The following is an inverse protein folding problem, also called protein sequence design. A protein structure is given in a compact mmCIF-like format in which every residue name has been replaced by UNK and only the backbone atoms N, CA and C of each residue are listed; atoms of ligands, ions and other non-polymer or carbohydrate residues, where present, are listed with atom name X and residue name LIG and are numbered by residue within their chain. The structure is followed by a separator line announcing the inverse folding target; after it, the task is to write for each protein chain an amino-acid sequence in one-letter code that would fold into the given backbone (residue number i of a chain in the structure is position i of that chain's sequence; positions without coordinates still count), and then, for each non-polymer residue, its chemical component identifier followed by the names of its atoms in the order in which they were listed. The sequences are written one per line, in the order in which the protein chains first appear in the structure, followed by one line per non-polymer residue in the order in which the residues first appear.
data_IF_144934208535
#
_entry.id   IF_144934208535
#
_cell.length_a   1.000
_cell.length_b   1.000
_cell.length_c   1.000
_cell.angle_alpha   90.00
_cell.angle_beta   90.00
_cell.angle_gamma   90.00
#
_symmetry.space_group_name_H-M   'P 1'
#
loop_
_entity.id
_entity.type
_entity.pdbx_description
1 polymer ?
#
# COMPACT_ATOMS: atom_id res chain seq x y z
N UNK A 1 2.24 -11.69 2.49
CA UNK A 1 2.92 -11.73 4.02
C UNK A 1 1.96 -11.04 5.16
N UNK A 2 1.47 -9.49 4.76
CA UNK A 2 0.88 -9.05 5.85
C UNK A 2 -0.48 -9.85 6.01
N UNK A 3 -1.08 -10.49 5.07
CA UNK A 3 -2.69 -11.30 5.07
C UNK A 3 -2.06 -11.79 6.50
N UNK A 4 -0.87 -13.02 6.50
CA UNK A 4 -0.48 -14.23 7.17
C UNK A 4 -0.49 -13.82 8.59
N UNK A 5 0.16 -12.33 8.75
CA UNK A 5 0.17 -12.11 10.33
C UNK A 5 -1.37 -11.27 10.95
N UNK A 6 -2.08 -10.97 9.92
CA UNK A 6 -3.38 -10.89 9.82
C UNK A 6 -4.18 -11.79 10.53
N UNK A 7 -4.07 -12.80 9.76
CA UNK A 7 -4.61 -14.10 9.82
C UNK A 7 -4.17 -14.61 11.27
N UNK A 8 -3.04 -14.62 11.53
CA UNK A 8 -2.68 -15.58 12.79
C UNK A 8 -3.16 -14.35 14.44
N UNK A 9 -3.48 -13.07 14.26
CA UNK A 9 -3.63 -12.04 14.78
C UNK A 9 -5.73 -12.25 15.41
N UNK A 10 -6.35 -12.63 13.80
CA UNK A 10 -7.36 -13.18 14.10
C UNK A 10 -7.99 -14.22 14.72
N UNK A 11 -7.20 -15.54 14.12
CA UNK A 11 -7.01 -16.69 14.61
C UNK A 11 -6.32 -17.74 15.97
N UNK A 12 -5.11 -16.49 16.50
CA UNK A 12 -4.04 -17.26 17.48
C UNK A 12 -3.70 -18.68 16.17
N UNK A 13 -3.62 -18.97 15.34
CA UNK A 13 -2.82 -19.74 14.95
C UNK A 13 -1.92 -19.61 14.45
N UNK A 14 -0.98 -20.52 15.34
CA UNK A 14 0.54 -20.07 14.70
C UNK A 14 1.37 -20.12 13.13
N UNK A 15 0.59 -21.42 12.78
CA UNK A 15 0.77 -21.80 11.02
C UNK A 15 1.18 -20.74 10.43
N UNK A 16 0.37 -19.72 10.53
CA UNK A 16 0.32 -18.52 9.13
C UNK A 16 1.51 -17.85 9.84
N UNK A 17 2.15 -17.55 11.02
CA UNK A 17 3.57 -16.59 11.06
C UNK A 17 4.78 -17.87 10.88
N UNK A 18 4.28 -19.00 11.22
CA UNK A 18 5.61 -20.54 10.56
C UNK A 18 6.81 -19.94 9.21
N UNK A 19 5.94 -19.60 7.92
CA UNK A 19 6.35 -19.75 6.87
C UNK A 19 7.18 -18.17 7.26
N UNK A 20 7.05 -17.13 7.45
CA UNK A 20 7.47 -15.75 7.52
C UNK A 20 9.11 -15.57 7.57
N UNK A 21 9.62 -16.56 8.70
CA UNK A 21 11.23 -16.41 8.65
C UNK A 21 11.83 -16.57 7.39
N UNK A 22 11.00 -17.48 6.99
CA UNK A 22 12.02 -17.91 5.30
C UNK A 22 11.59 -17.24 4.96
N UNK A 23 10.68 -16.98 4.06
CA UNK A 23 10.00 -15.61 3.36
C UNK A 23 11.05 -14.06 3.14
N UNK A 24 11.10 -13.51 4.52
CA UNK A 24 12.29 -12.43 4.84
C UNK A 24 13.51 -12.79 4.44
N UNK A 25 14.04 -14.12 5.18
CA UNK A 25 15.20 -14.34 5.00
C UNK A 25 15.33 -13.95 3.24
N UNK A 26 14.22 -14.92 2.89
CA UNK A 26 14.26 -14.72 1.02
C UNK A 26 14.31 -13.16 0.61
N UNK A 27 13.59 -11.97 0.89
CA UNK A 27 13.37 -10.77 0.82
C UNK A 27 14.32 -10.21 1.28
N UNK A 28 14.95 -10.40 1.92
CA UNK A 28 16.31 -9.86 2.45
C UNK A 28 17.90 -10.12 1.87
N UNK A 29 17.78 -11.09 1.18
CA UNK A 29 18.97 -11.55 -0.15
C UNK A 29 18.51 -11.31 -0.65
N UNK A 30 17.17 -11.20 -1.18
CA UNK A 30 17.06 -10.75 -2.83
C UNK A 30 16.85 -9.49 -3.26
N UNK A 31 17.39 -8.26 -2.08
CA UNK A 31 17.14 -7.32 -2.34
C UNK A 31 18.22 -6.67 -3.59
N UNK A 32 17.79 -5.70 -4.32
CA UNK A 32 18.46 -5.34 -5.82
C UNK A 32 19.30 -3.71 -5.74
N UNK A 33 18.86 -3.40 -4.36
CA UNK A 33 18.74 -1.54 -4.15
C UNK A 33 18.31 -1.45 -2.47
N UNK A 34 18.89 -0.91 -1.37
CA UNK A 34 17.99 -0.56 -0.41
C UNK A 34 16.82 -0.32 -0.63
N UNK A 35 15.83 -1.29 -0.09
CA UNK A 35 14.34 -0.85 0.37
C UNK A 35 13.67 -1.40 -0.93
N UNK A 36 14.32 -1.95 -2.00
CA UNK A 36 14.48 -2.59 -3.61
C UNK A 36 14.39 -4.09 -3.90
N UNK A 37 13.40 -4.59 -4.57
CA UNK A 37 13.03 -5.58 -5.21
C UNK A 37 12.96 -5.38 -6.55
N UNK A 38 13.33 -6.40 -7.15
CA UNK A 38 13.06 -6.73 -8.51
C UNK A 38 11.16 -7.53 -8.55
N UNK A 39 10.60 -7.41 -9.51
CA UNK A 39 9.35 -8.11 -9.57
C UNK A 39 9.16 -9.55 -9.46
N UNK A 40 10.19 -9.95 -10.68
CA UNK A 40 10.59 -11.53 -10.65
C UNK A 40 11.62 -12.05 -10.75
N UNK A 41 11.92 -13.55 -10.52
CA UNK A 41 13.20 -13.51 -9.78
C UNK A 41 13.20 -14.92 -10.33
N UNK A 42 14.07 -15.29 -11.08
CA UNK A 42 14.11 -16.93 -11.39
C UNK A 42 14.06 -17.84 -10.43
N UNK A 43 13.52 -18.70 -10.43
CA UNK A 43 13.09 -19.96 -9.71
C UNK A 43 15.05 -21.11 -9.84
N UNK A 44 15.00 -21.64 -8.89
CA UNK A 44 16.79 -22.02 -8.30
C UNK A 44 17.68 -20.95 -8.50
N UNK A 45 17.92 -20.05 -9.44
CA UNK A 45 19.13 -19.26 -9.15
C UNK A 45 18.42 -18.07 -8.75
N UNK A 46 17.66 -17.52 -8.44
CA UNK A 46 17.11 -16.08 -7.55
C UNK A 46 17.72 -15.07 -8.33
N UNK A 47 18.08 -15.08 -9.94
CA UNK A 47 18.54 -13.83 -10.06
C UNK A 47 17.10 -13.23 -10.61
N UNK A 48 17.21 -11.75 -10.41
CA UNK A 48 16.08 -10.32 -11.16
C UNK A 48 16.11 -10.94 -12.50
N UNK A 49 14.94 -10.98 -13.27
CA UNK A 49 14.20 -11.36 -14.52
C UNK A 49 13.34 -9.91 -14.88
N UNK A 50 13.21 -10.08 -15.97
CA UNK A 50 12.53 -8.43 -17.05
C UNK A 50 12.30 -9.81 -18.34
N UNK A 51 10.88 -9.14 -18.72
CA UNK A 51 10.57 -9.38 -19.87
C UNK A 51 10.04 -8.26 -20.84
N UNK A 52 9.65 -8.56 -22.34
CA UNK A 52 9.59 -8.10 -23.16
C UNK A 52 8.09 -8.16 -23.62
N UNK A 53 7.74 -7.68 -24.69
CA UNK A 53 6.90 -7.97 -25.83
C UNK A 53 6.78 -9.54 -26.46
N UNK A 54 8.48 -9.59 -26.90
CA UNK A 54 8.99 -10.55 -27.87
C UNK A 54 8.42 -12.24 -26.98
N UNK A 55 8.11 -11.98 -25.75
CA UNK A 55 7.64 -13.30 -24.57
C UNK A 55 9.23 -13.73 -24.13
N UNK A 56 10.36 -12.70 -24.18
CA UNK A 56 11.35 -13.39 -23.84
C UNK A 56 12.03 -12.56 -22.39
N UNK A 57 12.82 -13.70 -21.73
CA UNK A 57 13.47 -13.60 -20.63
C UNK A 57 15.02 -12.21 -20.57
N UNK A 58 15.00 -11.47 -20.16
CA UNK A 58 16.16 -10.13 -19.71
C UNK A 58 16.62 -10.05 -18.44
N UNK A 59 17.83 -10.06 -18.57
CA UNK A 59 18.49 -9.66 -17.06
C UNK A 59 18.93 -8.45 -16.72
N UNK A 60 18.29 -7.43 -17.74
CA UNK A 60 18.51 -5.56 -17.63
C UNK A 60 17.63 -5.35 -17.98
N UNK A 61 17.13 -4.10 -17.45
CA UNK A 61 15.87 -3.54 -17.99
C UNK A 61 15.90 -2.73 -19.08
N UNK A 62 17.32 -2.11 -19.17
CA UNK A 62 17.98 -1.63 -20.32
C UNK A 62 17.69 -2.12 -21.82
N UNK A 63 17.53 -3.67 -21.49
CA UNK A 63 17.46 -4.67 -22.57
C UNK A 63 16.13 -4.89 -23.04
N UNK A 64 14.89 -3.89 -22.92
CA UNK A 64 13.97 -3.86 -22.73
C UNK A 64 13.71 -2.67 -24.06
N UNK A 65 12.38 -2.61 -24.56
CA UNK A 65 12.11 -1.47 -25.26
C UNK A 65 11.52 -0.64 -24.50
N UNK A 66 11.55 0.40 -24.97
CA UNK A 66 11.71 2.14 -23.60
C UNK A 66 9.62 2.32 -23.35
N UNK A 67 8.68 1.29 -24.39
CA UNK A 67 7.31 1.43 -24.04
C UNK A 67 7.62 0.15 -22.78
N UNK A 68 8.16 -0.89 -22.38
CA UNK A 68 8.51 -1.89 -21.35
C UNK A 68 9.17 -1.34 -20.24
N UNK A 69 10.09 -0.41 -20.41
CA UNK A 69 10.76 0.32 -19.36
C UNK A 69 10.35 1.17 -18.54
N UNK A 70 9.20 1.80 -19.48
CA UNK A 70 9.03 2.61 -18.67
C UNK A 70 6.71 2.29 -18.16
N UNK A 71 6.48 1.58 -19.03
CA UNK A 71 5.10 1.11 -18.83
C UNK A 71 4.89 0.05 -18.14
N UNK A 72 5.66 -0.42 -17.38
CA UNK A 72 5.68 -1.74 -16.60
C UNK A 72 6.95 -1.61 -15.58
N UNK A 73 6.30 -1.54 -13.79
CA UNK A 73 7.02 -1.62 -12.74
C UNK A 73 7.88 -2.85 -12.77
N UNK A 74 8.86 -3.22 -12.89
CA UNK A 74 9.78 -4.28 -12.95
C UNK A 74 10.30 -3.64 -11.30
N UNK A 75 10.83 -2.96 -10.81
CA UNK A 75 11.31 -2.58 -9.74
C UNK A 75 10.73 -1.77 -8.84
N UNK A 76 9.89 -2.27 -7.23
CA UNK A 76 9.99 -1.03 -6.22
C UNK A 76 9.76 -2.17 -4.83
N UNK A 77 9.57 -1.50 -3.85
CA UNK A 77 9.56 -1.47 -2.39
C UNK A 77 8.73 -2.77 -2.30
N UNK A 78 7.72 -2.87 -3.13
CA UNK A 78 6.18 -3.46 -2.36
C UNK A 78 5.85 -3.02 -1.26
N UNK A 79 6.35 -2.31 -0.27
CA UNK A 79 5.85 -1.96 1.01
C UNK A 79 6.47 -3.24 2.11
N UNK A 80 7.81 -3.65 1.27
CA UNK A 80 8.33 -5.15 2.23
C UNK A 80 8.66 -4.08 3.96
N UNK A 81 9.46 -3.63 3.30
CA UNK A 81 10.21 -2.66 5.11
C UNK A 81 8.80 -2.24 6.27
N UNK A 82 7.79 -1.95 5.65
CA UNK A 82 6.85 -1.91 6.74
C UNK A 82 6.34 -2.95 7.09
N UNK A 83 6.11 -4.42 5.80
CA UNK A 83 5.78 -5.20 6.50
C UNK A 83 6.99 -6.09 7.53
N UNK A 84 7.74 -6.10 7.12
CA UNK A 84 9.02 -6.41 8.40
C UNK A 84 9.06 -6.13 9.27
N UNK A 85 8.93 -4.62 9.41
CA UNK A 85 8.80 -3.80 10.82
C UNK A 85 7.36 -4.57 11.20
N UNK A 86 6.34 -4.21 10.74
CA UNK A 86 5.34 -4.99 11.02
C UNK A 86 5.05 -6.80 12.12
N UNK A 87 5.68 -7.60 11.16
CA UNK A 87 6.07 -8.49 11.62
C UNK A 87 6.66 -8.38 12.88
N UNK A 88 7.64 -7.96 12.82
CA UNK A 88 8.86 -7.82 14.34
C UNK A 88 7.90 -7.20 15.65
N UNK A 89 7.23 -6.24 15.17
CA UNK A 89 6.44 -5.88 16.13
C UNK A 89 5.31 -6.95 16.53
N UNK A 90 4.96 -7.69 15.97
CA UNK A 90 4.37 -8.99 16.33
C UNK A 90 4.99 -9.98 17.45
N UNK A 91 6.26 -9.94 16.73
CA UNK A 91 7.09 -11.11 17.16
C UNK A 91 7.33 -10.48 18.56
N UNK A 92 7.40 -9.19 18.96
CA UNK A 92 8.41 -8.83 20.05
C UNK A 92 7.32 -8.35 21.27
N UNK A 93 5.81 -7.85 20.77
CA UNK A 93 5.02 -7.36 21.62
C UNK A 93 3.67 -8.93 21.87
N UNK A 94 3.67 -9.95 20.80
CA UNK A 94 2.89 -10.58 21.34
C UNK A 94 1.20 -10.45 20.71
N UNK A 95 0.77 -11.43 20.29
CA UNK A 95 -0.44 -11.31 19.89
C UNK A 95 -1.61 -10.22 20.75
N UNK A 96 -1.51 -10.87 21.99
CA UNK A 96 -1.99 -9.83 22.98
C UNK A 96 -2.13 -8.63 23.11
N UNK A 97 -1.08 -8.22 22.77
CA UNK A 97 -1.00 -6.50 23.37
C UNK A 97 -1.27 -6.33 21.96
N UNK A 98 -0.80 -6.79 20.63
CA UNK A 98 -1.18 -6.18 19.27
C UNK A 98 -3.00 -5.58 19.22
N UNK A 99 -3.26 -6.88 19.92
CA UNK A 99 -5.11 -6.43 19.70
C UNK A 99 -5.54 -5.65 20.60
N UNK A 100 -4.99 -5.35 21.89
CA UNK A 100 -5.56 -4.38 22.81
C UNK A 100 -5.02 -2.98 22.73
N UNK A 101 -3.52 -3.01 21.45
CA UNK A 101 -3.58 -1.88 21.27
C UNK A 101 -4.23 -1.48 19.77
N UNK A 102 -4.72 -2.22 19.22
CA UNK A 102 -5.86 -2.51 17.93
C UNK A 102 -7.28 -1.91 18.41
N UNK A 103 -7.96 -2.25 19.65
CA UNK A 103 -8.85 -2.50 20.12
C UNK A 103 -8.90 -0.57 21.11
N UNK A 104 -7.72 -0.13 22.05
CA UNK A 104 -7.79 1.06 22.49
C UNK A 104 -7.83 1.95 21.23
N UNK A 105 -7.05 1.56 20.31
CA UNK A 105 -7.13 2.82 19.20
C UNK A 105 -8.36 2.94 18.63
N UNK A 106 -9.27 1.69 18.31
CA UNK A 106 -10.63 1.86 17.69
C UNK A 106 -11.45 2.49 18.82
N UNK A 107 -11.26 1.85 20.02
CA UNK A 107 -12.32 2.91 21.03
C UNK A 107 -11.85 4.43 21.10
N UNK A 108 -10.43 4.74 20.79
CA UNK A 108 -10.17 6.26 21.08
C UNK A 108 -10.81 6.78 19.72
N UNK A 109 -10.47 6.21 18.51
CA UNK A 109 -11.17 6.51 17.62
C UNK A 109 -12.47 7.06 17.71
N UNK A 110 -13.54 6.10 17.65
CA UNK A 110 -15.28 6.04 17.80
C UNK A 110 -15.47 6.78 19.37
N UNK A 111 -14.68 7.39 20.46
CA UNK A 111 -14.59 8.12 21.31
C UNK A 111 -15.16 9.76 20.14
N UNK A 112 -15.85 10.76 21.35
CA UNK A 112 -16.52 11.77 20.67
C UNK A 112 -15.14 12.84 20.61
N UNK A 113 -14.29 12.80 21.42
CA UNK A 113 -13.15 13.35 21.28
C UNK A 113 -12.22 13.36 20.29
N UNK A 114 -12.43 11.92 19.83
CA UNK A 114 -11.45 11.15 18.41
C UNK A 114 -12.09 11.65 17.12
N UNK A 115 -13.67 11.47 17.14
CA UNK A 115 -14.34 12.17 16.15
C UNK A 115 -14.62 13.56 15.66
N UNK A 116 -13.97 14.28 17.17
CA UNK A 116 -13.84 15.67 16.79
C UNK A 116 -12.57 15.88 16.07
N UNK A 117 -11.53 15.63 16.68
CA UNK A 117 -10.24 15.49 15.90
C UNK A 117 -10.30 14.84 14.73
N UNK A 118 -10.77 13.89 14.21
CA UNK A 118 -10.60 13.42 13.00
C UNK A 118 -11.61 14.51 12.11
N UNK A 119 -12.48 14.93 12.45
CA UNK A 119 -13.37 15.76 11.88
C UNK A 119 -12.74 17.38 11.52
N UNK A 120 -11.75 17.78 12.49
CA UNK A 120 -11.05 19.13 12.64
C UNK A 120 -9.75 18.69 11.54
N UNK A 121 -9.24 17.65 11.29
CA UNK A 121 -7.95 17.53 10.50
C UNK A 121 -8.46 16.70 8.69
N UNK A 122 -9.16 16.36 8.94
CA UNK A 122 -10.69 16.13 7.24
C UNK A 122 -10.69 17.59 6.78
N UNK A 123 -11.45 18.44 8.04
CA UNK A 123 -12.40 19.74 7.67
C UNK A 123 -11.49 20.56 6.10
N UNK A 124 -9.49 20.67 6.47
CA UNK A 124 -9.09 21.18 5.05
C UNK A 124 -9.59 20.54 3.69
N UNK A 125 -9.21 19.06 3.92
CA UNK A 125 -9.10 18.23 2.80
C UNK A 125 -10.62 18.39 2.28
N UNK A 126 -11.80 17.92 2.84
CA UNK A 126 -12.80 18.35 2.64
C UNK A 126 -13.20 19.54 1.19
N UNK A 127 -13.01 20.64 2.63
CA UNK A 127 -13.08 22.08 1.73
C UNK A 127 -12.41 22.04 0.52
N UNK A 128 -11.00 21.42 0.32
CA UNK A 128 -10.16 21.57 -0.81
C UNK A 128 -11.23 20.73 -1.57
N UNK A 129 -11.22 19.32 -1.39
CA UNK A 129 -12.49 18.24 -1.96
C UNK A 129 -13.49 19.29 -3.26
N UNK A 130 -14.35 19.67 -1.94
CA UNK A 130 -15.95 20.92 -2.32
C UNK A 130 -15.07 21.74 -3.67
N UNK A 131 -13.93 22.43 -3.13
CA UNK A 131 -13.45 23.76 -3.93
C UNK A 131 -13.09 23.11 -5.43
N UNK A 132 -12.36 22.10 -5.24
CA UNK A 132 -12.12 21.13 -6.61
C UNK A 132 -13.30 21.01 -7.54
N UNK A 133 -13.85 21.05 -7.50
CA UNK A 133 -15.57 21.15 -8.28
C UNK A 133 -15.24 21.83 -9.47
N UNK A 134 -15.56 21.12 -10.95
CA UNK A 134 -15.85 22.10 -11.86
C UNK A 134 -17.57 22.39 -11.82
N UNK A 135 -17.91 22.69 -12.89
CA UNK A 135 -19.08 23.45 -13.03
C UNK A 135 -20.13 21.93 -13.08
N UNK A 136 -19.77 20.99 -12.99
CA UNK A 136 -20.86 19.79 -13.32
C UNK A 136 -20.50 19.05 -12.08
N UNK A 137 -19.71 19.54 -11.08
CA UNK A 137 -19.51 18.90 -9.98
C UNK A 137 -18.80 17.42 -9.98
N UNK A 138 -17.68 17.53 -10.79
CA UNK A 138 -16.63 16.42 -11.04
C UNK A 138 -15.20 17.06 -10.53
N UNK A 139 -14.83 15.73 -10.02
CA UNK A 139 -13.18 15.92 -9.87
C UNK A 139 -12.72 15.45 -11.14
N UNK A 140 -11.64 16.51 -11.96
CA UNK A 140 -11.22 16.00 -12.66
C UNK A 140 -9.47 16.25 -12.31
N UNK A 141 -8.59 14.76 -12.93
CA UNK A 141 -8.09 14.84 -12.38
C UNK A 141 -6.79 14.45 -13.67
N UNK A 142 -5.39 15.15 -13.61
CA UNK A 142 -4.48 14.43 -14.48
C UNK A 142 -4.22 12.54 -14.26
N UNK A 143 -4.52 11.63 -14.86
CA UNK A 143 -4.52 10.09 -15.19
C UNK A 143 -3.02 10.17 -14.75
N UNK A 144 -1.70 10.63 -15.49
CA UNK A 144 -0.16 10.24 -15.74
C UNK A 144 0.23 11.51 -16.02
N UNK A 145 1.47 11.37 -15.93
CA UNK A 145 2.38 12.24 -16.97
C UNK A 145 2.43 12.25 -18.77
N UNK A 146 2.03 10.60 -18.88
CA UNK A 146 1.83 10.49 -20.17
C UNK A 146 -0.07 10.19 -20.81
N UNK A 147 -1.19 10.96 -19.71
CA UNK A 147 -2.32 11.65 -20.24
C UNK A 147 -2.68 12.71 -19.34
N UNK A 148 -1.75 13.47 -19.71
CA UNK A 148 -2.16 14.93 -18.99
C UNK A 148 -3.72 15.74 -18.93
N UNK A 149 -4.08 15.45 -20.06
CA UNK A 149 -5.65 15.82 -20.16
C UNK A 149 -6.42 15.50 -18.46
N UNK A 150 -7.00 16.54 -18.23
CA UNK A 150 -8.28 16.69 -17.23
C UNK A 150 -9.15 15.54 -17.49
N UNK A 151 -9.20 14.73 -16.52
CA UNK A 151 -10.47 14.07 -17.28
C UNK A 151 -10.67 12.79 -15.37
N UNK A 152 -12.26 12.71 -15.53
CA UNK A 152 -12.18 11.82 -14.37
C UNK A 152 -11.18 10.56 -13.91
N UNK A 153 -10.85 10.40 -12.86
CA UNK A 153 -10.17 9.35 -12.63
C UNK A 153 -10.45 8.17 -11.15
N UNK A 154 -10.68 7.24 -11.16
CA UNK A 154 -11.11 6.66 -10.31
C UNK A 154 -9.75 6.86 -8.68
N UNK A 155 -8.89 6.98 -8.37
CA UNK A 155 -8.18 7.79 -7.68
C UNK A 155 -8.26 8.47 -7.33
N UNK A 156 -8.65 9.85 -7.45
CA UNK A 156 -8.92 11.59 -7.49
C UNK A 156 -10.58 11.22 -7.09
N UNK A 157 -11.36 10.02 -7.65
CA UNK A 157 -12.61 10.38 -7.16
C UNK A 157 -13.11 9.42 -5.81
N UNK A 158 -11.63 8.00 -5.55
CA UNK A 158 -12.24 7.49 -4.77
C UNK A 158 -11.59 8.36 -3.20
N UNK A 159 -10.35 8.83 -3.65
CA UNK A 159 -9.68 10.13 -2.48
C UNK A 159 -10.63 10.46 -1.90
N UNK A 160 -11.54 11.50 -2.64
CA UNK A 160 -12.06 12.56 -2.50
C UNK A 160 -13.47 12.13 -1.96
N UNK A 161 -13.75 10.97 -2.59
CA UNK A 161 -15.51 10.82 -1.69
C UNK A 161 -15.38 9.69 -0.53
N UNK A 162 -14.07 9.16 -0.40
CA UNK A 162 -13.59 8.61 1.26
C UNK A 162 -13.52 9.98 2.30
N UNK A 163 -12.39 10.98 1.77
CA UNK A 163 -12.89 12.13 2.45
C UNK A 163 -13.74 12.51 3.17
N UNK A 164 -15.15 12.81 2.35
CA UNK A 164 -16.18 13.14 2.37
C UNK A 164 -16.74 12.66 3.35
N UNK A 165 -16.89 11.09 3.12
CA UNK A 165 -17.88 10.33 4.19
C UNK A 165 -17.41 10.13 5.10
N UNK A 166 -15.79 9.56 5.28
CA UNK A 166 -15.23 9.70 6.88
C UNK A 166 -14.98 11.15 7.54
N UNK A 167 -15.38 12.24 6.91
CA UNK A 167 -15.85 13.53 7.33
C UNK A 167 -17.08 13.41 8.13
N UNK A 168 -17.94 13.24 7.21
CA UNK A 168 -19.51 12.94 7.74
C UNK A 168 -19.64 12.04 8.37
N UNK A 169 -18.66 10.55 8.95
CA UNK A 169 -19.41 9.83 9.81
C UNK A 169 -17.84 10.10 10.86
N UNK A 170 -17.52 11.53 11.04
CA UNK A 170 -16.83 11.77 12.24
C UNK A 170 -17.63 13.38 12.90
N UNK A 171 -18.65 13.67 12.15
CA UNK A 171 -19.18 14.98 12.75
C UNK A 171 -21.15 14.51 13.12
N UNK A 172 -21.07 13.30 12.44
CA UNK A 172 -22.42 12.38 13.00
C UNK A 172 -22.27 11.53 14.48
#
# INVERSE_FOLDING_TARGET
MRLLIDLYLETGDAKYLEPLPRAIAWFKRSEIAPGIWARLYEIGTNKPIYGDRDGKVHYAVEELTPERQTGYSWKSSYGMPGIFAYYDEVKAIGRTAILAKRKAADDAAKSAKGKAARAKALEPRVREAIAAFDAQGRWLASASRRSPALQITTNAFIANLQTLCEYLEAVK
#
